data_IF_730129409026
#
_entry.id   IF_730129409026
#
_cell.length_a   1.000
_cell.length_b   1.000
_cell.length_c   1.000
_cell.angle_alpha   90.00
_cell.angle_beta   90.00
_cell.angle_gamma   90.00
#
_symmetry.space_group_name_H-M   'P 1'
#
loop_
_entity.id
_entity.type
_entity.pdbx_description
1 polymer ?
#
# COMPACT_ATOMS: atom_id res chain seq x y z
N UNK A 1 -74.35 -73.20 1.53
CA UNK A 1 -74.96 -72.46 2.69
C UNK A 1 -75.05 -71.09 1.96
N UNK A 2 -76.04 -71.02 2.07
CA UNK A 2 -76.59 -69.57 2.08
C UNK A 2 -76.81 -68.46 3.42
N UNK A 3 -75.23 -67.92 3.14
CA UNK A 3 -75.59 -66.93 4.89
C UNK A 3 -76.73 -65.64 4.13
N UNK A 4 -77.78 -65.92 5.24
CA UNK A 4 -79.08 -64.80 4.53
C UNK A 4 -78.96 -63.58 6.18
N UNK A 5 -78.08 -63.62 6.90
CA UNK A 5 -77.81 -62.17 7.68
C UNK A 5 -76.89 -61.31 6.94
N UNK A 6 -75.66 -61.48 5.90
CA UNK A 6 -75.05 -60.86 5.45
C UNK A 6 -74.61 -61.01 3.60
N UNK A 7 -75.12 -59.50 3.54
CA UNK A 7 -75.33 -59.02 2.19
C UNK A 7 -73.28 -59.17 1.65
N UNK A 8 -72.41 -60.28 1.56
CA UNK A 8 -70.88 -60.04 0.90
C UNK A 8 -70.86 -59.55 -0.27
N UNK A 9 -71.57 -59.28 -1.62
CA UNK A 9 -71.35 -59.14 -2.52
C UNK A 9 -71.34 -57.50 -2.49
N UNK A 10 -73.01 -56.88 -1.43
CA UNK A 10 -73.06 -55.39 -1.16
C UNK A 10 -71.82 -55.00 -0.54
N UNK A 11 -71.41 -55.78 0.31
CA UNK A 11 -70.30 -55.20 1.38
C UNK A 11 -69.10 -54.83 0.78
N UNK A 12 -68.84 -56.11 -0.47
CA UNK A 12 -67.31 -55.66 -1.26
C UNK A 12 -67.63 -54.59 -2.33
N UNK A 13 -69.28 -54.28 -2.56
CA UNK A 13 -69.27 -53.03 -3.45
C UNK A 13 -69.33 -52.02 -2.35
N UNK A 14 -69.35 -51.65 -1.61
CA UNK A 14 -69.32 -50.71 -0.69
C UNK A 14 -67.81 -50.25 -0.64
N UNK A 15 -66.97 -51.32 0.13
CA UNK A 15 -65.30 -51.20 0.30
C UNK A 15 -65.48 -51.00 -1.09
N UNK A 16 -65.53 -51.26 -2.45
CA UNK A 16 -65.01 -50.88 -3.50
C UNK A 16 -65.11 -49.35 -3.87
N UNK A 17 -66.18 -49.20 -3.20
CA UNK A 17 -67.00 -47.78 -3.55
C UNK A 17 -66.23 -46.77 -2.50
N UNK A 18 -66.01 -46.70 -1.52
CA UNK A 18 -65.01 -46.16 -0.59
C UNK A 18 -63.98 -46.41 -1.21
N UNK A 19 -63.45 -47.13 -1.21
CA UNK A 19 -61.77 -47.21 -1.92
C UNK A 19 -61.81 -45.78 -2.82
N UNK A 20 -62.73 -46.51 -4.15
CA UNK A 20 -62.35 -45.51 -5.00
C UNK A 20 -62.43 -44.21 -4.84
N UNK A 21 -63.65 -43.65 -3.98
CA UNK A 21 -64.13 -42.21 -3.39
C UNK A 21 -62.22 -41.82 -2.70
N UNK A 22 -61.77 -42.28 -1.82
CA UNK A 22 -60.69 -41.86 -1.22
C UNK A 22 -59.69 -41.77 -2.14
N UNK A 23 -59.22 -42.59 -3.36
CA UNK A 23 -58.56 -42.43 -4.94
C UNK A 23 -58.76 -41.49 -5.37
N UNK A 24 -60.29 -40.94 -5.73
CA UNK A 24 -60.93 -39.55 -6.59
C UNK A 24 -60.45 -38.60 -5.43
N UNK A 25 -60.55 -38.43 -4.10
CA UNK A 25 -60.25 -36.71 -3.42
C UNK A 25 -58.98 -37.48 -3.00
N UNK A 26 -57.85 -38.41 -2.66
CA UNK A 26 -56.69 -37.56 -3.29
C UNK A 26 -55.99 -37.15 -4.74
N UNK A 27 -56.24 -37.85 -5.66
CA UNK A 27 -56.24 -37.49 -6.97
C UNK A 27 -56.69 -36.10 -7.42
N UNK A 28 -58.14 -35.24 -6.75
CA UNK A 28 -58.31 -34.08 -6.70
C UNK A 28 -57.73 -33.20 -5.92
N UNK A 29 -57.32 -33.97 -4.86
CA UNK A 29 -56.23 -32.99 -3.94
C UNK A 29 -55.07 -32.11 -4.73
N UNK A 30 -54.70 -33.82 -5.08
CA UNK A 30 -53.28 -33.48 -6.41
C UNK A 30 -53.26 -32.07 -7.15
N UNK A 31 -54.70 -32.68 -8.03
CA UNK A 31 -54.96 -31.86 -9.21
C UNK A 31 -54.91 -30.07 -8.79
N UNK A 32 -55.55 -30.23 -7.60
CA UNK A 32 -55.97 -28.59 -7.08
C UNK A 32 -54.77 -28.08 -6.38
N UNK A 33 -53.99 -29.07 -6.06
CA UNK A 33 -52.38 -28.33 -5.18
C UNK A 33 -51.66 -28.48 -6.11
N UNK A 34 -51.52 -29.19 -7.05
CA UNK A 34 -50.46 -29.25 -8.41
C UNK A 34 -49.17 -30.13 -7.54
N UNK A 35 -49.22 -30.49 -6.85
CA UNK A 35 -48.52 -31.43 -6.05
C UNK A 35 -48.66 -33.46 -5.97
N UNK A 36 -47.76 -33.53 -6.33
CA UNK A 36 -48.17 -35.06 -6.30
C UNK A 36 -47.76 -35.47 -4.77
N UNK A 37 -47.25 -34.93 -3.71
CA UNK A 37 -47.00 -35.57 -2.35
C UNK A 37 -48.09 -33.97 -1.55
N UNK A 38 -48.96 -34.23 -0.84
CA UNK A 38 -49.33 -32.89 -0.14
C UNK A 38 -49.53 -33.48 1.35
N UNK A 39 -49.56 -34.95 1.88
CA UNK A 39 -49.48 -35.23 3.10
C UNK A 39 -48.15 -35.88 3.16
N UNK A 40 -47.92 -36.31 4.80
CA UNK A 40 -47.30 -37.41 5.44
C UNK A 40 -47.33 -38.83 4.79
N UNK A 41 -48.34 -38.89 4.92
CA UNK A 41 -49.09 -40.20 4.60
C UNK A 41 -48.76 -40.63 2.97
N UNK A 42 -48.54 -39.51 1.93
CA UNK A 42 -48.23 -39.85 0.39
C UNK A 42 -46.61 -40.48 0.83
N UNK A 43 -46.20 -39.91 1.59
CA UNK A 43 -44.67 -40.69 1.42
C UNK A 43 -43.92 -39.64 2.14
N UNK A 44 -43.17 -40.21 3.46
CA UNK A 44 -42.89 -39.24 4.59
C UNK A 44 -41.42 -38.76 4.09
N UNK A 45 -40.39 -39.62 3.72
CA UNK A 45 -39.37 -39.42 2.78
C UNK A 45 -39.21 -38.81 1.87
N UNK A 46 -40.31 -38.43 1.17
CA UNK A 46 -40.36 -37.49 -0.25
C UNK A 46 -41.19 -36.00 0.21
N UNK A 47 -41.93 -36.49 1.26
CA UNK A 47 -42.38 -35.03 1.76
C UNK A 47 -41.07 -33.93 2.42
N UNK A 48 -39.91 -35.02 3.17
CA UNK A 48 -39.32 -34.43 3.84
C UNK A 48 -37.94 -33.39 2.85
N UNK A 49 -37.60 -34.71 1.53
CA UNK A 49 -36.63 -34.06 0.68
C UNK A 49 -37.51 -32.80 -0.39
N UNK A 50 -39.26 -32.70 -0.27
CA UNK A 50 -39.45 -31.65 -1.27
C UNK A 50 -39.60 -30.05 -0.03
N UNK A 51 -39.64 -30.47 1.33
CA UNK A 51 -39.78 -29.46 1.82
C UNK A 51 -38.10 -28.69 1.92
N UNK A 52 -37.42 -29.84 1.89
CA UNK A 52 -35.67 -29.49 2.27
C UNK A 52 -35.15 -28.66 0.54
N UNK A 53 -35.89 -29.52 -0.71
CA UNK A 53 -35.86 -28.49 -1.90
C UNK A 53 -36.70 -27.25 -2.12
N UNK A 54 -37.86 -27.08 -1.17
CA UNK A 54 -38.41 -25.86 -1.25
C UNK A 54 -37.55 -24.80 -0.81
N UNK A 55 -37.37 -25.31 0.82
CA UNK A 55 -36.38 -24.00 1.66
C UNK A 55 -35.14 -24.13 0.77
N UNK A 56 -34.56 -24.94 -0.05
CA UNK A 56 -33.16 -24.34 -0.71
C UNK A 56 -33.66 -23.45 -1.90
N UNK A 57 -34.85 -23.45 -2.72
CA UNK A 57 -34.96 -22.78 -3.60
C UNK A 57 -35.66 -21.36 -3.02
N UNK A 58 -36.13 -21.07 -1.93
CA UNK A 58 -36.57 -19.76 -1.49
C UNK A 58 -35.50 -19.36 -0.79
N UNK A 59 -33.86 -19.95 -0.39
CA UNK A 59 -32.68 -19.32 0.40
C UNK A 59 -32.41 -18.99 -1.18
N UNK A 60 -32.10 -19.71 -2.23
CA UNK A 60 -31.13 -19.14 -3.14
C UNK A 60 -32.25 -18.20 -4.31
N UNK A 61 -33.09 -17.67 -3.98
CA UNK A 61 -34.16 -16.53 -4.20
C UNK A 61 -33.82 -15.47 -3.54
N UNK A 62 -33.16 -15.49 -2.71
CA UNK A 62 -33.31 -14.41 -1.59
C UNK A 62 -31.49 -14.41 -1.57
N UNK A 63 -30.75 -15.31 -2.07
CA UNK A 63 -29.64 -15.09 -2.45
C UNK A 63 -29.32 -14.22 -3.64
N UNK A 64 -29.75 -14.49 -4.68
CA UNK A 64 -30.19 -13.46 -5.81
C UNK A 64 -30.56 -12.23 -5.24
N UNK A 65 -31.27 -12.09 -4.66
CA UNK A 65 -31.45 -10.65 -4.33
C UNK A 65 -30.44 -9.63 -3.60
N UNK A 66 -29.60 -10.69 -2.95
CA UNK A 66 -28.80 -10.57 -1.97
C UNK A 66 -27.71 -10.06 -2.74
N UNK A 67 -27.35 -11.17 -3.58
CA UNK A 67 -25.90 -10.32 -4.49
C UNK A 67 -26.50 -9.43 -5.89
N UNK A 68 -28.05 -8.90 -6.14
CA UNK A 68 -28.35 -8.25 -7.19
C UNK A 68 -28.25 -6.52 -6.02
N UNK A 69 -28.51 -6.49 -4.84
CA UNK A 69 -28.20 -5.43 -3.86
C UNK A 69 -26.76 -5.31 -3.81
N UNK A 70 -26.17 -6.59 -3.41
CA UNK A 70 -24.18 -6.32 -3.17
C UNK A 70 -23.68 -5.36 -4.58
N UNK A 71 -24.25 -6.52 -5.52
CA UNK A 71 -23.54 -5.43 -6.98
C UNK A 71 -24.38 -3.81 -7.17
N UNK A 72 -25.24 -3.31 -6.72
CA UNK A 72 -25.87 -1.75 -6.47
C UNK A 72 -24.66 -1.58 -6.03
N UNK A 73 -24.59 -1.25 -4.81
CA UNK A 73 -24.12 -1.00 -3.36
C UNK A 73 -22.35 -0.85 -4.12
N UNK A 74 -21.61 -1.83 -4.88
CA UNK A 74 -20.76 -1.74 -5.86
C UNK A 74 -20.53 -0.89 -6.66
N UNK A 75 -21.42 -0.56 -7.75
CA UNK A 75 -21.47 0.08 -8.74
C UNK A 75 -21.62 1.54 -7.94
N UNK A 76 -22.73 1.91 -6.99
CA UNK A 76 -22.60 3.46 -6.00
C UNK A 76 -21.13 3.46 -5.98
N UNK A 77 -20.03 2.67 -5.22
CA UNK A 77 -19.00 2.78 -5.08
C UNK A 77 -18.00 3.22 -6.35
N UNK A 78 -18.08 2.75 -7.15
CA UNK A 78 -17.32 2.31 -8.32
C UNK A 78 -17.55 3.86 -8.75
N UNK A 79 -19.11 4.41 -8.87
CA UNK A 79 -19.36 5.67 -9.55
C UNK A 79 -18.80 6.87 -8.92
N UNK A 80 -18.29 6.49 -7.29
CA UNK A 80 -17.33 7.83 -6.60
C UNK A 80 -16.39 7.49 -7.01
N UNK A 81 -15.62 6.30 -7.14
CA UNK A 81 -14.58 6.20 -7.35
C UNK A 81 -14.06 6.42 -8.61
N UNK A 82 -14.45 6.67 -9.50
CA UNK A 82 -15.09 7.16 -10.62
C UNK A 82 -14.55 8.73 -10.96
N UNK A 83 -15.15 9.68 -10.12
CA UNK A 83 -14.78 10.62 -9.91
C UNK A 83 -13.70 11.31 -9.05
N UNK A 84 -13.04 10.63 -7.99
CA UNK A 84 -11.83 10.71 -7.30
C UNK A 84 -10.63 10.34 -8.42
N UNK A 85 -11.02 9.29 -8.99
CA UNK A 85 -9.76 9.19 -10.31
C UNK A 85 -9.73 10.60 -11.24
N UNK A 86 -10.60 10.62 -11.55
CA UNK A 86 -10.88 11.96 -12.42
C UNK A 86 -10.39 12.89 -11.78
N UNK A 87 -10.55 13.45 -10.43
CA UNK A 87 -9.94 14.69 -9.48
C UNK A 87 -8.51 14.29 -9.25
N UNK A 88 -7.96 13.34 -9.40
CA UNK A 88 -6.17 12.79 -9.28
C UNK A 88 -5.90 12.77 -10.36
N UNK A 89 -6.38 12.76 -11.91
CA UNK A 89 -5.85 13.38 -12.91
C UNK A 89 -5.12 14.51 -13.01
N UNK A 90 -6.14 15.53 -12.53
CA UNK A 90 -6.34 17.25 -12.49
C UNK A 90 -5.32 17.23 -11.65
N UNK A 91 -5.56 16.63 -10.34
CA UNK A 91 -4.34 17.06 -9.54
C UNK A 91 -2.68 16.95 -9.86
N UNK A 92 -2.97 15.78 -10.59
CA UNK A 92 -0.95 15.66 -11.03
C UNK A 92 -1.10 16.25 -12.55
N UNK A 93 -1.73 16.80 -13.05
CA UNK A 93 -1.65 17.88 -14.25
C UNK A 93 -1.07 19.18 -13.55
N UNK A 94 -1.36 19.73 -12.23
CA UNK A 94 -1.41 20.58 -11.74
C UNK A 94 0.29 20.40 -10.85
N UNK A 95 0.79 19.29 -10.39
CA UNK A 95 1.74 19.11 -9.78
C UNK A 95 2.55 19.10 -11.16
N UNK A 96 2.83 18.65 -11.98
CA UNK A 96 3.61 18.44 -13.29
C UNK A 96 3.78 19.89 -13.72
N UNK A 97 2.84 20.91 -13.78
CA UNK A 97 2.72 22.22 -14.18
C UNK A 97 3.48 22.86 -13.02
N UNK A 98 3.18 22.98 -11.62
CA UNK A 98 3.81 23.31 -10.70
C UNK A 98 5.49 23.18 -10.39
N UNK A 99 5.73 21.99 -11.14
CA UNK A 99 7.18 21.24 -10.99
C UNK A 99 8.40 21.85 -11.87
N UNK A 100 7.56 22.74 -12.85
CA UNK A 100 8.02 23.81 -14.08
C UNK A 100 8.66 25.07 -13.39
N UNK A 101 9.75 24.80 -12.86
CA UNK A 101 10.47 25.92 -11.94
C UNK A 101 10.53 27.53 -12.84
N UNK A 102 11.40 26.82 -13.71
CA UNK A 102 11.90 27.74 -14.77
C UNK A 102 10.76 29.00 -15.23
N UNK A 103 9.01 28.72 -15.51
CA UNK A 103 8.27 29.38 -15.92
C UNK A 103 7.28 29.98 -14.67
N UNK A 104 7.50 28.98 -13.60
CA UNK A 104 6.22 29.49 -12.95
C UNK A 104 6.58 29.92 -11.45
N UNK A 105 5.86 31.58 -11.46
CA UNK A 105 6.22 32.56 -10.89
C UNK A 105 5.74 32.28 -9.36
N UNK A 106 5.62 33.00 -8.31
CA UNK A 106 5.25 32.40 -6.91
C UNK A 106 3.29 32.19 -6.36
N UNK A 107 2.82 33.40 -7.58
CA UNK A 107 1.38 33.85 -7.47
C UNK A 107 0.75 32.39 -8.11
N UNK A 108 1.17 31.85 -9.09
CA UNK A 108 0.91 30.81 -10.33
C UNK A 108 1.09 29.48 -9.17
N UNK A 109 2.26 29.19 -8.37
CA UNK A 109 2.51 28.09 -7.89
C UNK A 109 1.73 28.14 -6.65
N UNK A 110 1.13 29.70 -5.58
CA UNK A 110 0.18 29.56 -4.35
C UNK A 110 -1.30 29.30 -5.69
N UNK A 111 -1.65 29.36 -6.50
CA UNK A 111 -2.94 29.15 -7.28
C UNK A 111 -3.04 27.87 -7.43
N UNK A 112 -2.39 27.10 -7.98
CA UNK A 112 -1.81 25.55 -8.24
C UNK A 112 -2.14 25.01 -7.13
N UNK A 113 -1.53 25.30 -5.94
CA UNK A 113 -1.64 25.15 -4.30
C UNK A 113 -3.11 24.80 -4.05
N UNK A 114 -4.16 26.32 -4.03
CA UNK A 114 -4.79 25.83 -3.66
C UNK A 114 -5.95 25.69 -4.63
N UNK A 115 -5.97 25.17 -5.78
CA UNK A 115 -6.49 24.04 -6.59
C UNK A 115 -6.12 22.39 -5.93
N UNK A 116 -5.04 22.39 -5.55
CA UNK A 116 -4.73 21.21 -5.29
C UNK A 116 -5.46 20.73 -4.03
N UNK A 117 -5.55 21.68 -3.02
CA UNK A 117 -6.20 22.00 -1.78
C UNK A 117 -7.71 21.94 -1.85
N UNK A 118 -8.09 22.29 -2.77
CA UNK A 118 -9.69 22.04 -3.44
C UNK A 118 -10.11 20.74 -3.44
N UNK A 119 -9.03 20.13 -4.62
CA UNK A 119 -9.43 19.14 -5.29
C UNK A 119 -9.18 18.18 -3.71
N UNK A 120 -8.40 17.98 -2.69
CA UNK A 120 -8.59 17.30 -1.50
C UNK A 120 -9.58 17.16 -0.91
N UNK A 121 -10.35 18.39 -0.65
CA UNK A 121 -11.17 18.76 -0.28
C UNK A 121 -12.67 18.44 -0.67
N UNK A 122 -12.53 17.95 -2.13
CA UNK A 122 -13.67 17.12 -2.67
C UNK A 122 -13.26 15.93 -2.89
N UNK A 123 -12.03 15.47 -2.94
CA UNK A 123 -12.07 13.81 -2.48
C UNK A 123 -12.50 13.06 -1.15
N UNK A 124 -12.13 14.51 0.05
CA UNK A 124 -12.49 13.85 0.87
C UNK A 124 -14.14 14.06 1.30
N UNK A 125 -14.71 14.82 0.73
CA UNK A 125 -16.32 15.08 0.50
C UNK A 125 -17.17 13.87 -0.27
N UNK A 126 -16.31 13.41 -1.30
CA UNK A 126 -16.86 12.43 -2.37
C UNK A 126 -16.70 10.81 -1.49
N UNK A 127 -15.85 10.91 -0.78
CA UNK A 127 -15.32 9.02 0.15
C UNK A 127 -15.72 10.20 1.06
N UNK A 128 -17.02 10.64 2.15
CA UNK A 128 -17.18 10.76 3.29
C UNK A 128 -18.83 10.13 2.42
N UNK A 129 -19.21 11.17 1.55
CA UNK A 129 -20.95 11.00 0.66
C UNK A 129 -21.38 10.09 0.13
N UNK A 130 -20.25 9.37 -0.21
CA UNK A 130 -20.23 8.18 -0.83
C UNK A 130 -20.94 6.72 0.02
N UNK A 131 -22.35 6.69 -0.40
CA UNK A 131 -23.05 5.84 0.81
C UNK A 131 -24.18 4.92 0.24
N UNK A 132 -24.24 3.76 0.45
CA UNK A 132 -25.55 2.89 0.12
C UNK A 132 -26.39 3.10 1.43
N UNK A 133 -27.80 3.66 1.27
CA UNK A 133 -28.64 3.43 2.79
C UNK A 133 -27.72 4.46 3.46
N UNK A 134 -27.56 3.54 4.46
CA UNK A 134 -26.83 4.52 5.94
C UNK A 134 -25.55 3.97 5.92
N UNK A 135 -25.01 3.32 4.85
CA UNK A 135 -23.88 2.57 5.07
C UNK A 135 -22.56 3.40 4.15
N UNK A 136 -21.83 4.14 4.88
CA UNK A 136 -20.71 4.71 4.21
C UNK A 136 -19.63 3.65 3.51
N UNK A 137 -19.22 4.07 2.56
CA UNK A 137 -18.33 2.81 1.17
C UNK A 137 -17.03 3.10 1.24
N UNK A 138 -16.61 4.38 1.15
CA UNK A 138 -15.10 4.40 1.06
C UNK A 138 -14.41 5.28 2.50
N UNK A 139 -15.05 5.63 3.15
CA UNK A 139 -14.31 6.36 4.33
C UNK A 139 -13.43 5.08 5.53
N UNK A 140 -13.14 4.23 4.90
CA UNK A 140 -12.68 3.21 6.01
C UNK A 140 -13.03 2.29 6.61
N UNK A 141 -14.70 3.31 7.02
CA UNK A 141 -15.57 2.26 8.30
C UNK A 141 -16.05 0.78 7.62
N UNK A 142 -15.68 0.38 6.20
CA UNK A 142 -16.03 -1.24 5.69
C UNK A 142 -15.00 -1.96 5.40
N UNK A 143 -13.70 -1.39 5.77
CA UNK A 143 -12.28 -2.16 5.73
C UNK A 143 -11.66 -2.84 6.70
N UNK A 144 -10.37 -3.15 6.76
CA UNK A 144 -9.42 -3.58 7.61
C UNK A 144 -8.50 -1.92 8.16
N UNK A 145 -8.55 -1.75 9.08
CA UNK A 145 -8.52 -0.31 9.78
C UNK A 145 -7.00 -0.54 10.94
N UNK A 146 -5.77 0.02 10.30
CA UNK A 146 -5.10 -0.30 11.26
C UNK A 146 -4.34 0.54 12.47
N UNK A 147 -4.21 0.42 13.55
CA UNK A 147 -3.46 1.75 14.24
C UNK A 147 -2.12 1.10 14.67
N UNK A 148 -0.50 1.43 14.66
CA UNK A 148 0.38 1.16 15.31
C UNK A 148 0.97 1.99 15.99
N UNK A 149 1.85 1.23 17.09
CA UNK A 149 1.97 1.36 18.63
C UNK A 149 3.92 1.09 17.83
N UNK A 150 4.85 2.33 17.85
CA UNK A 150 6.12 2.07 17.48
C UNK A 150 6.50 3.18 16.92
N UNK A 151 7.89 3.93 17.11
CA UNK A 151 7.89 5.21 16.22
C UNK A 151 8.38 4.75 15.28
N UNK A 152 8.51 4.23 14.07
CA UNK A 152 8.92 3.64 13.30
C UNK A 152 8.09 2.73 12.14
N UNK A 153 6.58 2.45 13.07
CA UNK A 153 5.82 1.71 12.19
C UNK A 153 4.81 2.40 11.89
N UNK A 154 4.51 2.28 10.69
CA UNK A 154 3.10 2.48 10.13
C UNK A 154 2.53 1.44 9.54
N UNK A 155 0.86 1.67 9.62
CA UNK A 155 0.25 0.64 9.07
C UNK A 155 -0.30 1.04 7.53
N UNK A 156 0.09 0.26 6.68
CA UNK A 156 0.17 0.80 4.85
C UNK A 156 -1.20 0.18 4.51
N UNK A 157 -1.76 -1.12 4.83
CA UNK A 157 -3.02 -1.85 4.37
C UNK A 157 -2.94 -3.01 5.01
N UNK A 158 -4.68 -3.69 4.98
CA UNK A 158 -4.49 -4.31 5.06
C UNK A 158 -6.29 -5.32 4.28
N UNK A 159 -5.92 -6.28 3.94
CA UNK A 159 -7.00 -7.15 3.43
C UNK A 159 -8.32 -7.57 3.85
N UNK A 160 -9.14 -8.25 3.16
CA UNK A 160 -10.54 -9.44 3.87
C UNK A 160 -10.12 -10.37 4.52
N UNK A 161 -8.58 -10.70 4.06
CA UNK A 161 -8.22 -11.93 4.80
C UNK A 161 -7.80 -11.35 6.47
N UNK A 162 -7.05 -10.59 6.30
CA UNK A 162 -6.34 -10.37 7.93
C UNK A 162 -7.65 -10.52 8.79
N UNK A 163 -7.66 -11.12 9.72
CA UNK A 163 -8.12 -11.25 11.14
C UNK A 163 -8.10 -9.94 11.61
N UNK A 164 -9.49 -9.07 12.86
CA UNK A 164 -9.02 -8.65 13.84
C UNK A 164 -7.87 -9.07 14.48
N UNK A 165 -7.12 -7.89 15.04
CA UNK A 165 -6.23 -8.46 16.45
C UNK A 165 -7.03 -8.49 17.48
N UNK A 166 -6.66 -9.24 18.41
CA UNK A 166 -6.88 -9.23 20.06
C UNK A 166 -6.39 -8.16 20.16
N UNK A 167 -6.31 -8.14 22.14
CA UNK A 167 -6.32 -6.73 22.61
C UNK A 167 -4.65 -6.82 22.93
N UNK A 168 -3.90 -6.21 22.34
CA UNK A 168 -2.53 -5.86 22.35
C UNK A 168 -2.32 -5.42 20.78
N UNK A 169 -2.93 -5.66 20.18
CA UNK A 169 -2.34 -5.81 18.75
C UNK A 169 -1.77 -7.05 18.32
N UNK A 170 -0.94 -7.18 16.82
CA UNK A 170 -0.36 -7.87 16.22
C UNK A 170 1.21 -7.46 16.45
N UNK A 171 2.05 -8.10 17.15
CA UNK A 171 3.19 -7.94 17.80
C UNK A 171 4.82 -8.29 16.60
N UNK A 172 5.25 -6.42 15.87
CA UNK A 172 5.82 -6.84 14.97
C UNK A 172 7.60 -6.94 15.38
N UNK A 173 8.07 -8.37 15.15
CA UNK A 173 9.79 -8.37 15.29
C UNK A 173 10.22 -7.87 13.95
N UNK A 174 11.18 -7.16 13.95
CA UNK A 174 12.06 -6.76 12.59
C UNK A 174 13.53 -7.47 12.68
N UNK A 175 14.04 -8.88 11.99
CA UNK A 175 15.02 -9.71 11.81
C UNK A 175 16.08 -8.78 11.10
N UNK A 176 15.92 -8.17 9.79
CA UNK A 176 16.54 -7.71 9.23
C UNK A 176 15.53 -6.24 8.27
N UNK A 177 16.73 -4.92 8.41
CA UNK A 177 16.24 -4.03 8.02
C UNK A 177 16.47 -4.18 6.02
N UNK A 178 15.61 -3.37 5.53
CA UNK A 178 15.66 -3.12 4.49
C UNK A 178 17.30 -2.20 4.17
N UNK A 179 17.44 -2.83 2.92
CA UNK A 179 18.56 -2.13 2.39
C UNK A 179 18.11 -1.69 1.18
N UNK A 180 19.09 -0.29 0.29
CA UNK A 180 19.50 0.26 -0.52
C UNK A 180 20.57 -0.65 -1.23
N UNK A 181 20.30 -0.66 -3.11
CA UNK A 181 21.31 -0.97 -3.61
C UNK A 181 22.71 0.29 -3.50
N UNK A 182 23.60 -0.46 -3.14
CA UNK A 182 24.83 0.89 -2.99
C UNK A 182 25.75 0.31 -3.38
N UNK A 183 26.77 1.23 -3.94
CA UNK A 183 28.19 0.68 -4.48
C UNK A 183 29.29 2.15 -4.14
N UNK A 184 30.36 1.70 -3.14
CA UNK A 184 31.25 3.03 -2.92
C UNK A 184 32.56 2.52 -3.55
N UNK A 185 33.29 3.78 -3.84
CA UNK A 185 34.28 3.44 -4.61
C UNK A 185 35.31 3.05 -3.70
N UNK A 186 36.62 2.62 -3.94
CA UNK A 186 37.85 2.16 -3.34
C UNK A 186 38.80 3.17 -3.41
N UNK A 187 39.07 3.91 -4.59
CA UNK A 187 39.64 4.98 -5.12
C UNK A 187 39.19 6.33 -5.06
N UNK A 188 39.66 7.28 -3.72
CA UNK A 188 39.47 9.01 -3.83
C UNK A 188 39.13 9.00 -5.02
N UNK A 189 37.92 10.22 -5.20
CA UNK A 189 38.58 11.14 -6.35
C UNK A 189 39.60 12.27 -6.37
N UNK A 190 40.36 12.45 -6.93
CA UNK A 190 41.78 13.34 -7.21
C UNK A 190 41.88 14.50 -8.53
N UNK A 191 42.16 15.19 -8.15
CA UNK A 191 42.54 16.19 -9.10
C UNK A 191 43.29 15.63 -10.56
N UNK A 192 44.39 14.42 -9.83
CA UNK A 192 44.76 14.25 -11.05
C UNK A 192 43.98 13.19 -11.75
N UNK A 193 43.04 12.46 -11.69
CA UNK A 193 42.17 12.06 -12.11
C UNK A 193 41.49 12.99 -12.67
N UNK A 194 40.88 13.68 -12.21
CA UNK A 194 40.02 14.86 -13.01
C UNK A 194 40.27 15.15 -13.78
N UNK A 195 41.85 15.33 -13.97
CA UNK A 195 42.69 16.24 -15.01
C UNK A 195 43.24 15.24 -16.16
N UNK A 196 43.47 13.74 -15.97
CA UNK A 196 43.13 12.55 -16.79
C UNK A 196 42.14 12.65 -17.49
N UNK A 197 41.07 13.31 -17.25
CA UNK A 197 39.78 13.08 -17.72
C UNK A 197 38.96 11.76 -17.60
N UNK A 198 38.47 11.45 -16.79
CA UNK A 198 37.53 10.07 -15.93
C UNK A 198 35.79 10.15 -16.20
N UNK A 199 35.64 9.05 -17.12
CA UNK A 199 34.34 8.87 -17.41
C UNK A 199 33.13 8.11 -16.43
N UNK A 200 32.43 8.38 -16.09
CA UNK A 200 31.77 7.36 -15.02
C UNK A 200 30.48 7.33 -16.05
N UNK A 201 30.09 6.67 -16.27
CA UNK A 201 28.73 5.69 -16.82
C UNK A 201 27.52 5.05 -15.81
N UNK A 202 26.71 5.28 -15.97
CA UNK A 202 25.79 4.99 -14.82
C UNK A 202 24.40 4.32 -15.84
N UNK A 203 23.46 3.29 -15.97
CA UNK A 203 22.33 3.06 -16.55
C UNK A 203 21.88 2.04 -15.44
N UNK A 204 20.25 2.41 -15.44
CA UNK A 204 19.25 2.44 -14.95
C UNK A 204 17.89 2.10 -15.37
N UNK A 205 17.26 1.09 -15.59
CA UNK A 205 15.83 1.38 -16.02
C UNK A 205 15.92 1.30 -17.65
N UNK A 206 17.12 0.98 -18.44
CA UNK A 206 17.52 1.42 -19.52
C UNK A 206 17.36 3.29 -19.67
N UNK A 207 17.48 3.78 -18.98
CA UNK A 207 18.24 4.94 -19.13
C UNK A 207 19.75 5.22 -18.70
N UNK A 208 20.88 5.89 -19.91
CA UNK A 208 22.49 5.54 -19.49
C UNK A 208 22.37 6.98 -19.06
N UNK A 209 23.27 7.48 -18.47
CA UNK A 209 24.03 8.48 -18.18
C UNK A 209 25.87 8.49 -17.90
N UNK A 210 26.17 9.33 -19.03
CA UNK A 210 27.53 9.38 -18.98
C UNK A 210 27.98 11.29 -18.74
N UNK A 211 28.95 10.79 -17.79
CA UNK A 211 29.30 11.89 -17.09
C UNK A 211 31.35 12.15 -17.23
N UNK A 212 31.56 13.04 -17.59
CA UNK A 212 32.92 13.41 -17.84
C UNK A 212 33.35 14.24 -16.96
N UNK A 213 34.33 14.29 -16.40
CA UNK A 213 34.95 15.25 -15.49
C UNK A 213 35.40 16.19 -16.13
N UNK A 214 35.04 17.46 -15.71
CA UNK A 214 35.40 19.06 -16.01
C UNK A 214 36.96 19.25 -15.18
N UNK A 215 38.11 19.05 -16.13
CA UNK A 215 39.35 19.24 -16.25
C UNK A 215 39.59 20.64 -15.79
N UNK A 216 40.74 21.02 -14.82
CA UNK A 216 41.07 21.85 -14.27
C UNK A 216 39.97 22.57 -13.11
N UNK A 217 38.78 21.95 -12.94
CA UNK A 217 37.98 22.42 -11.98
C UNK A 217 38.11 21.30 -10.45
N UNK A 218 37.67 21.86 -9.74
CA UNK A 218 37.68 21.29 -8.02
C UNK A 218 37.03 19.73 -7.88
N UNK A 219 37.26 18.87 -7.51
CA UNK A 219 36.36 17.44 -6.76
C UNK A 219 35.40 17.80 -6.19
N UNK A 220 35.15 19.12 -5.72
CA UNK A 220 33.70 19.61 -4.96
C UNK A 220 32.90 20.08 -6.75
N UNK A 221 33.42 21.04 -7.57
CA UNK A 221 32.75 20.95 -8.36
C UNK A 221 32.42 20.23 -9.36
N UNK A 222 33.28 19.32 -9.45
CA UNK A 222 32.79 17.57 -10.32
C UNK A 222 31.38 16.74 -9.52
N UNK A 223 31.90 16.76 -7.80
CA UNK A 223 30.86 15.96 -7.46
C UNK A 223 29.29 16.62 -7.94
N UNK A 224 29.17 18.06 -7.52
CA UNK A 224 28.15 18.60 -7.84
C UNK A 224 27.78 18.30 -9.22
N UNK A 225 28.68 18.77 -10.33
CA UNK A 225 28.44 18.82 -11.67
C UNK A 225 27.51 17.36 -12.12
N UNK A 226 28.02 16.21 -11.44
CA UNK A 226 27.88 14.72 -11.56
C UNK A 226 26.19 14.73 -10.85
N UNK A 227 26.08 15.08 -9.52
CA UNK A 227 24.94 15.50 -8.99
C UNK A 227 23.60 16.16 -9.66
N UNK A 228 24.20 17.15 -10.61
CA UNK A 228 22.99 17.21 -11.41
C UNK A 228 22.61 16.85 -12.13
N UNK A 229 23.79 16.57 -12.93
CA UNK A 229 23.50 15.48 -14.62
C UNK A 229 22.45 14.19 -13.77
N UNK A 230 22.67 14.03 -13.10
CA UNK A 230 22.06 12.74 -12.32
C UNK A 230 20.41 12.85 -12.11
N UNK A 231 20.57 14.39 -11.58
CA UNK A 231 19.09 14.93 -10.89
C UNK A 231 18.48 15.04 -12.57
N UNK A 232 19.02 16.14 -13.81
CA UNK A 232 18.25 16.46 -14.78
C UNK A 232 17.88 15.26 -15.62
N UNK A 233 19.04 13.95 -15.39
CA UNK A 233 18.64 12.59 -16.49
C UNK A 233 16.94 12.01 -15.63
N UNK A 234 17.06 12.32 -14.34
CA UNK A 234 15.63 11.63 -14.00
C UNK A 234 15.96 9.88 -13.76
N UNK A 235 16.88 9.43 -13.67
CA UNK A 235 17.30 8.74 -12.57
C UNK A 235 17.00 8.17 -11.11
N UNK A 236 16.70 6.62 -11.18
CA UNK A 236 16.68 6.37 -9.81
C UNK A 236 17.51 6.26 -9.20
N UNK A 237 18.90 6.71 -9.02
CA UNK A 237 20.39 6.46 -8.88
C UNK A 237 20.75 7.79 -7.90
N UNK A 238 21.24 8.04 -6.72
CA UNK A 238 21.40 9.33 -6.15
C UNK A 238 23.16 9.33 -5.90
N UNK A 239 23.68 10.16 -5.62
CA UNK A 239 25.04 10.18 -5.61
C UNK A 239 25.02 10.78 -3.98
N UNK A 240 25.71 9.81 -2.89
CA UNK A 240 26.06 10.11 -1.31
C UNK A 240 27.06 10.83 -1.45
N UNK A 241 26.97 12.17 -0.99
CA UNK A 241 28.12 12.95 -0.72
C UNK A 241 28.76 12.42 0.75
N UNK A 242 30.11 12.66 1.26
CA UNK A 242 30.69 12.00 2.32
C UNK A 242 29.90 12.56 3.68
N UNK A 243 29.72 13.79 3.41
CA UNK A 243 28.85 14.84 4.93
C UNK A 243 27.84 14.18 4.77
N UNK A 244 26.56 13.89 3.64
CA UNK A 244 25.69 13.06 3.89
C UNK A 244 25.91 11.76 4.65
N UNK A 245 26.59 10.97 3.64
CA UNK A 245 26.89 9.70 4.74
C UNK A 245 27.53 9.74 6.20
N UNK A 246 27.81 10.63 6.65
CA UNK A 246 28.56 11.06 8.00
C UNK A 246 27.33 11.19 8.31
N UNK A 247 26.41 11.64 8.50
CA UNK A 247 25.41 12.55 8.94
C UNK A 247 24.21 10.94 8.76
N UNK A 248 24.06 10.47 7.97
CA UNK A 248 23.15 9.65 7.91
C UNK A 248 23.57 8.46 8.71
N UNK A 249 24.84 8.16 9.17
CA UNK A 249 25.47 7.28 9.57
C UNK A 249 24.97 7.71 11.80
N UNK A 250 25.26 9.05 11.57
CA UNK A 250 24.74 9.39 13.02
C UNK A 250 23.59 9.44 13.30
N UNK A 251 22.25 9.64 12.42
CA UNK A 251 20.71 9.67 12.49
C UNK A 251 20.65 8.17 12.10
N UNK A 252 21.05 7.46 11.83
CA UNK A 252 20.74 5.79 11.69
C UNK A 252 21.15 5.34 12.92
N UNK A 253 22.30 5.54 13.88
CA UNK A 253 22.62 5.07 15.45
C UNK A 253 21.87 5.73 16.24
N UNK A 254 20.97 6.76 15.86
CA UNK A 254 19.50 6.80 16.87
C UNK A 254 18.54 6.42 16.66
N UNK A 255 17.89 6.39 17.80
CA UNK A 255 16.14 5.78 17.34
C UNK A 255 15.62 7.17 17.05
N UNK A 256 15.81 7.89 16.28
CA UNK A 256 14.71 9.34 15.53
C UNK A 256 14.12 9.28 14.82
N UNK A 257 12.68 9.38 14.76
CA UNK A 257 11.13 9.03 13.83
C UNK A 257 11.92 9.49 12.43
N UNK A 258 11.58 8.51 11.35
CA UNK A 258 12.11 8.43 10.22
C UNK A 258 11.20 9.63 9.60
N UNK A 259 10.43 10.38 9.74
CA UNK A 259 10.02 11.56 9.41
C UNK A 259 11.30 12.94 9.78
N UNK A 260 11.09 13.10 10.95
CA UNK A 260 12.37 13.90 11.34
C UNK A 260 13.96 13.88 10.83
N UNK A 261 14.80 12.34 10.40
CA UNK A 261 15.47 11.97 9.93
C UNK A 261 15.34 12.69 8.57
N UNK A 262 14.57 12.33 7.71
CA UNK A 262 14.58 12.95 6.31
C UNK A 262 14.35 14.35 5.64
N UNK A 263 13.52 14.81 7.10
CA UNK A 263 13.45 16.62 6.64
C UNK A 263 14.89 16.77 6.94
N UNK A 264 15.96 16.77 7.94
CA UNK A 264 17.62 16.78 8.11
C UNK A 264 18.24 16.68 7.36
N UNK A 265 17.90 14.89 6.62
CA UNK A 265 18.93 14.49 5.51
C UNK A 265 18.44 15.61 4.38
N UNK A 266 17.08 15.93 4.03
CA UNK A 266 16.70 16.86 2.33
C UNK A 266 17.03 17.85 2.63
N UNK A 267 17.24 18.74 3.56
CA UNK A 267 18.11 19.89 3.56
C UNK A 267 19.48 20.09 3.94
N UNK A 268 20.36 18.56 4.47
CA UNK A 268 21.99 19.15 4.39
C UNK A 268 22.93 19.68 4.05
N UNK A 269 22.26 20.11 2.74
CA UNK A 269 22.90 20.66 1.58
C UNK A 269 23.14 22.00 1.75
N UNK A 270 21.66 22.90 2.06
CA UNK A 270 21.55 23.91 2.53
C UNK A 270 21.53 24.74 3.97
N UNK A 271 22.69 25.13 4.19
CA UNK A 271 22.75 25.11 5.71
C UNK A 271 21.86 26.64 6.22
N UNK A 272 21.01 27.39 5.47
CA UNK A 272 19.83 28.22 6.00
C UNK A 272 18.81 27.41 6.27
N UNK A 273 18.45 26.25 5.06
CA UNK A 273 17.59 25.73 5.49
C UNK A 273 17.33 24.37 6.18
N UNK A 274 18.61 23.97 6.89
CA UNK A 274 19.39 23.33 7.48
C UNK A 274 18.81 23.70 9.30
N UNK A 275 19.33 25.35 9.73
CA UNK A 275 19.27 26.05 10.63
C UNK A 275 17.72 26.13 10.74
N UNK A 276 16.80 26.30 9.80
CA UNK A 276 15.23 26.81 10.05
C UNK A 276 14.30 25.30 10.07
N UNK A 277 15.49 24.15 9.67
CA UNK A 277 15.04 22.61 10.30
C UNK A 277 15.61 22.45 11.64
N UNK A 278 16.46 23.06 12.32
CA UNK A 278 16.95 22.53 13.49
C UNK A 278 16.55 23.61 14.52
N UNK A 279 15.88 24.71 14.29
CA UNK A 279 14.85 25.49 14.73
C UNK A 279 13.41 25.53 15.74
N UNK A 280 13.06 24.11 14.80
CA UNK A 280 11.42 23.66 14.60
C UNK A 280 11.42 22.83 16.19
N UNK A 281 10.47 23.04 16.98
CA UNK A 281 10.41 22.53 17.91
C UNK A 281 10.45 21.38 18.46
N UNK A 282 9.23 20.31 17.06
CA UNK A 282 9.83 19.35 17.31
C UNK A 282 10.46 18.26 16.71
N UNK A 283 11.78 19.19 15.91
CA UNK A 283 13.11 18.28 15.61
C UNK A 283 13.65 19.33 17.15
N UNK A 284 14.12 19.80 18.12
CA UNK A 284 14.45 20.13 18.89
C UNK A 284 14.73 18.78 19.85
N UNK A 285 13.16 18.75 19.75
CA UNK A 285 12.99 18.00 21.20
C UNK A 285 12.88 16.42 21.43
N UNK A 286 12.96 15.91 20.00
CA UNK A 286 12.87 14.82 19.39
C UNK A 286 14.42 14.65 19.10
N UNK A 287 15.42 15.22 18.87
CA UNK A 287 16.99 15.48 18.66
C UNK A 287 17.63 14.81 20.33
N UNK A 288 16.85 15.71 21.37
CA UNK A 288 17.01 15.36 22.93
C UNK A 288 16.34 14.51 22.97
N UNK A 289 15.31 13.80 22.71
CA UNK A 289 14.92 12.39 23.02
C UNK A 289 15.75 11.19 23.23
N UNK A 290 16.54 11.20 21.86
CA UNK A 290 17.52 10.35 21.54
C UNK A 290 19.02 10.73 21.74
N UNK A 291 19.45 11.64 22.48
CA UNK A 291 20.39 12.73 23.07
C UNK A 291 21.32 12.92 21.83
N UNK A 292 20.64 13.43 20.94
CA UNK A 292 21.60 14.14 19.81
C UNK A 292 21.03 15.77 20.20
N UNK A 293 22.33 17.02 19.81
CA UNK A 293 22.53 17.99 19.90
C UNK A 293 22.34 18.74 18.41
N UNK A 294 21.95 19.58 18.63
CA UNK A 294 21.80 20.96 17.38
C UNK A 294 23.48 20.38 16.66
N UNK A 295 24.51 20.96 17.57
CA UNK A 295 25.35 21.06 17.17
C UNK A 295 26.20 19.43 16.56
N UNK A 296 25.82 18.57 17.01
CA UNK A 296 25.94 17.11 16.26
C UNK A 296 26.31 17.09 14.73
N UNK A 297 24.56 17.45 14.91
CA UNK A 297 23.77 17.53 13.04
C UNK A 297 24.79 18.77 12.69
N UNK A 298 25.44 20.06 12.81
CA UNK A 298 25.36 20.80 12.68
C UNK A 298 26.98 20.15 12.05
N UNK A 299 27.96 19.59 13.23
CA UNK A 299 28.80 19.12 12.40
C UNK A 299 29.22 17.69 11.67
N UNK A 300 27.97 17.20 11.84
CA UNK A 300 27.94 15.97 10.81
C UNK A 300 27.61 16.46 8.88
N UNK A 301 26.73 17.71 9.04
CA UNK A 301 26.32 18.38 8.34
C UNK A 301 27.37 18.96 7.30
N UNK A 302 28.01 19.87 8.27
CA UNK A 302 29.29 20.71 7.87
C UNK A 302 30.04 19.96 6.51
N UNK A 303 30.02 20.56 5.81
CA UNK A 303 30.88 20.73 3.86
C UNK A 303 32.22 20.29 4.38
N UNK A 304 32.75 19.73 4.01
CA UNK A 304 33.94 19.06 3.67
C UNK A 304 34.68 20.12 3.14
N UNK A 305 34.61 21.52 3.76
CA UNK A 305 35.57 22.15 3.32
C UNK A 305 37.47 21.54 3.45
N UNK A 306 37.80 20.82 4.26
CA UNK A 306 39.12 20.89 4.24
C UNK A 306 39.21 19.37 2.97
N UNK A 307 40.42 20.37 2.50
CA UNK A 307 41.01 19.59 0.76
C UNK A 307 41.75 18.28 1.20
N UNK A 308 42.12 17.85 2.31
CA UNK A 308 42.41 16.95 2.76
C UNK A 308 41.86 15.32 3.12
N UNK A 309 40.59 15.41 3.27
CA UNK A 309 40.20 14.00 3.78
C UNK A 309 39.52 13.43 2.13
N UNK A 310 40.31 12.00 1.80
CA UNK A 310 39.93 11.76 0.06
C UNK A 310 38.44 11.34 0.44
N UNK A 311 37.76 12.13 -0.79
CA UNK A 311 36.57 11.75 -1.52
C UNK A 311 36.12 10.53 -2.07
N UNK A 312 35.70 9.32 -1.45
CA UNK A 312 35.01 8.44 -2.02
C UNK A 312 33.87 8.90 -3.24
N UNK A 313 33.63 8.38 -4.09
CA UNK A 313 31.94 8.49 -4.54
C UNK A 313 31.50 7.39 -4.61
N UNK A 314 30.27 7.44 -3.84
CA UNK A 314 29.13 6.57 -3.51
C UNK A 314 27.64 6.85 -4.13
N UNK A 315 27.64 5.78 -4.78
CA UNK A 315 26.17 5.72 -6.06
C UNK A 315 25.21 4.36 -5.15
N UNK A 316 23.65 5.37 -5.08
CA UNK A 316 23.13 4.67 -4.08
C UNK A 316 22.11 4.84 -4.78
N UNK A 317 20.79 3.29 -4.93
CA UNK A 317 19.11 3.70 -5.35
C UNK A 317 18.14 4.37 -4.83
N UNK A 318 17.28 5.06 -5.02
CA UNK A 318 16.45 5.91 -4.86
C UNK A 318 15.70 4.34 -3.73
N UNK A 319 15.23 3.81 -4.12
CA UNK A 319 14.47 2.48 -3.51
C UNK A 319 15.02 1.31 -3.01
N UNK A 320 14.58 1.19 -1.67
CA UNK A 320 15.10 -0.19 -0.95
C UNK A 320 14.49 -1.06 -1.83
N UNK A 321 15.10 -2.63 -1.80
CA UNK A 321 14.98 -3.93 -1.69
C UNK A 321 16.05 -4.49 -2.47
N UNK A 322 15.41 -5.50 -3.18
CA UNK A 322 16.04 -6.47 -3.98
C UNK A 322 15.85 -5.90 -5.61
N UNK A 323 14.49 -5.87 -5.98
CA UNK A 323 14.32 -4.86 -7.14
C UNK A 323 15.23 -4.20 -8.01
N UNK A 324 15.30 -3.14 -7.11
CA UNK A 324 16.03 -2.08 -7.54
C UNK A 324 17.72 -2.55 -8.32
N UNK A 325 18.14 -2.48 -9.23
CA UNK A 325 19.31 -2.79 -9.77
C UNK A 325 19.79 -1.60 -10.88
N UNK A 326 21.30 -1.41 -10.47
CA UNK A 326 21.83 -0.53 -11.63
C UNK A 326 23.14 -1.08 -11.87
N UNK A 327 23.77 -0.62 -13.10
CA UNK A 327 25.05 -0.75 -13.42
C UNK A 327 25.65 0.87 -13.49
N UNK A 328 27.24 0.46 -13.08
CA UNK A 328 28.14 1.58 -13.22
C UNK A 328 29.14 1.42 -13.88
N UNK A 329 30.14 2.03 -14.28
CA UNK A 329 31.42 2.00 -15.42
C UNK A 329 32.16 2.91 -15.03
N UNK A 330 33.25 3.02 -14.91
CA UNK A 330 34.15 4.22 -15.18
C UNK A 330 35.41 4.16 -15.38
N UNK A 331 36.17 4.49 -16.05
CA UNK A 331 37.92 4.40 -16.50
C UNK A 331 38.78 4.31 -15.77
N UNK A 332 38.43 4.31 -14.55
CA UNK A 332 39.36 4.03 -13.39
C UNK A 332 38.86 3.00 -12.71
N UNK A 333 40.09 1.63 -12.57
CA UNK A 333 39.14 1.24 -11.87
C UNK A 333 39.53 1.16 -10.17
N UNK A 334 38.15 0.92 -9.64
CA UNK A 334 37.69 1.00 -8.08
C UNK A 334 37.37 2.57 -7.51
N UNK A 335 37.28 3.40 -8.80
CA UNK A 335 36.70 4.62 -8.39
C UNK A 335 35.14 4.92 -8.34
N UNK A 336 34.34 3.82 -9.18
CA UNK A 336 32.80 3.44 -9.19
C UNK A 336 33.14 1.88 -9.82
N UNK A 337 33.63 1.61 -10.34
CA UNK A 337 33.42 0.35 -10.71
C UNK A 337 35.03 -0.43 -10.28
N UNK A 338 34.67 -2.17 -9.93
CA UNK A 338 36.12 -2.45 -9.41
C UNK A 338 36.97 -2.57 -10.78
N UNK A 339 36.65 -2.74 -12.37
CA UNK A 339 37.28 -2.99 -13.21
C UNK A 339 37.12 -1.58 -13.88
N UNK A 340 37.86 -1.76 -14.79
CA UNK A 340 37.93 -0.30 -15.68
C UNK A 340 37.30 -0.52 -17.10
N UNK A 341 37.03 0.68 -17.73
CA UNK A 341 35.87 0.18 -18.54
C UNK A 341 34.55 -0.95 -18.61
N UNK A 342 34.41 -1.85 -17.15
CA UNK A 342 33.56 -2.91 -17.72
C UNK A 342 32.13 -2.22 -16.81
N UNK A 343 31.09 -2.91 -17.25
CA UNK A 343 30.17 -2.55 -16.67
C UNK A 343 30.10 -3.78 -15.53
N UNK A 344 29.56 -3.01 -14.07
CA UNK A 344 28.95 -3.53 -12.73
C UNK A 344 28.20 -3.04 -12.67
N UNK A 345 27.37 -4.06 -12.19
CA UNK A 345 25.34 -4.66 -11.80
C UNK A 345 25.84 -4.79 -9.98
N UNK A 346 25.19 -3.35 -9.54
CA UNK A 346 25.18 -3.44 -8.24
C UNK A 346 22.95 -3.87 -8.20
N UNK A 347 23.42 -5.15 -7.40
CA UNK A 347 22.20 -5.81 -6.87
C UNK A 347 21.90 -5.65 -5.30
N UNK A 348 23.34 -5.33 -4.42
CA UNK A 348 22.85 -5.73 -3.04
C UNK A 348 22.34 -4.84 -2.25
N UNK A 349 20.83 -4.27 -2.68
CA UNK A 349 19.83 -4.53 -2.00
C UNK A 349 19.24 -5.52 -1.54
N UNK A 350 18.14 -5.09 -0.40
CA UNK A 350 17.64 -6.06 0.56
C UNK A 350 16.82 -5.26 1.00
N UNK A 351 15.35 -6.50 0.99
CA UNK A 351 14.24 -6.58 1.45
C UNK A 351 14.35 -6.46 3.45
N UNK A 352 12.98 -6.11 3.94
CA UNK A 352 13.04 -5.82 4.92
C UNK A 352 12.76 -7.63 5.55
N UNK A 353 13.05 -8.37 6.06
CA UNK A 353 12.91 -9.32 6.70
C UNK A 353 12.37 -9.54 8.38
N UNK A 354 11.18 -10.00 8.91
CA UNK A 354 10.54 -9.79 9.88
C UNK A 354 9.43 -11.02 9.91
N UNK A 355 9.02 -10.68 11.49
CA UNK A 355 7.75 -11.75 11.74
C UNK A 355 6.74 -10.71 12.20
N UNK A 356 5.70 -11.35 11.67
CA UNK A 356 4.22 -10.84 12.36
C UNK A 356 3.39 -11.52 13.63
N UNK A 357 3.52 -11.63 14.84
CA UNK A 357 2.60 -12.04 15.71
C UNK A 357 3.46 -13.64 15.84
N UNK A 358 4.74 -14.05 15.51
CA UNK A 358 5.66 -14.97 15.65
C UNK A 358 5.89 -15.79 14.77
N UNK A 359 4.87 -15.08 13.26
CA UNK A 359 4.97 -16.11 12.26
C UNK A 359 5.56 -15.36 10.94
N UNK A 360 6.33 -15.80 10.09
CA UNK A 360 7.27 -15.31 9.41
C UNK A 360 6.16 -14.16 8.00
N UNK A 361 7.01 -13.33 8.39
CA UNK A 361 6.01 -12.31 7.00
C UNK A 361 7.24 -11.97 5.89
N UNK A 362 6.90 -11.52 5.02
CA UNK A 362 7.35 -11.40 3.52
C UNK A 362 7.60 -10.02 3.56
N UNK A 363 8.93 -9.62 3.11
CA UNK A 363 9.52 -7.93 2.67
C UNK A 363 9.58 -7.56 1.20
N UNK A 364 8.82 -6.53 0.89
CA UNK A 364 8.99 -5.80 0.15
C UNK A 364 9.63 -4.44 -0.14
N UNK A 365 10.31 -3.90 -0.11
CA UNK A 365 11.52 -2.64 0.17
C UNK A 365 11.68 -2.25 2.06
N UNK A 366 10.63 -1.55 2.43
CA UNK A 366 10.73 -1.86 3.65
C UNK A 366 9.11 -1.93 3.91
N UNK A 367 8.48 -2.46 3.13
CA UNK A 367 7.06 -2.98 3.51
C UNK A 367 6.90 -4.62 3.92
N UNK A 368 6.20 -4.94 5.21
CA UNK A 368 6.37 -6.12 5.45
C UNK A 368 5.02 -6.69 5.40
N UNK A 369 4.92 -7.39 4.90
CA UNK A 369 3.76 -8.43 4.84
C UNK A 369 3.32 -9.26 5.16
N UNK A 370 2.39 -9.63 5.89
CA UNK A 370 1.60 -10.82 6.27
C UNK A 370 1.72 -12.13 6.12
N UNK A 371 2.18 -13.37 5.90
CA UNK A 371 2.23 -14.51 4.99
C UNK A 371 1.00 -15.40 5.02
N UNK A 372 1.02 -15.70 3.56
CA UNK A 372 -0.51 -16.35 3.51
C UNK A 372 -0.95 -17.53 4.19
N UNK A 373 -2.08 -17.87 5.16
CA UNK A 373 -2.75 -18.22 5.28
C UNK A 373 -2.36 -18.13 7.09
N UNK A 374 -2.14 -17.17 7.57
CA UNK A 374 -1.62 -16.29 9.11
C UNK A 374 -3.00 -15.86 9.13
N UNK A 375 -3.18 -15.12 10.76
CA UNK A 375 -3.97 -14.80 10.84
C UNK A 375 -3.64 -12.98 10.32
N UNK A 376 -2.77 -12.63 9.95
CA UNK A 376 -2.03 -11.43 9.50
C UNK A 376 -2.12 -11.73 7.91
N UNK A 377 -2.67 -12.45 6.96
CA UNK A 377 -2.81 -12.41 6.07
C UNK A 377 -3.29 -11.18 5.09
N UNK A 378 -2.41 -10.49 4.66
CA UNK A 378 -2.71 -9.48 3.76
C UNK A 378 -2.31 -8.28 4.71
N UNK A 379 -1.98 -7.84 5.51
CA UNK A 379 -1.47 -7.04 6.60
C UNK A 379 0.00 -6.34 6.13
N UNK A 380 0.37 -5.17 5.61
CA UNK A 380 1.09 -4.53 5.31
C UNK A 380 1.33 -3.32 5.83
N UNK A 381 2.33 -3.48 6.18
CA UNK A 381 3.55 -2.28 7.63
C UNK A 381 4.72 -2.14 6.90
N UNK A 382 4.58 -0.44 6.43
CA UNK A 382 6.19 0.02 6.77
C UNK A 382 6.79 -0.19 7.80
N UNK A 383 7.98 -0.45 7.64
CA UNK A 383 9.14 0.34 8.79
C UNK A 383 10.42 0.59 8.40
N UNK A 384 10.10 1.88 8.76
CA UNK A 384 11.49 2.93 8.31
C UNK A 384 12.34 3.13 9.37
N UNK A 385 12.75 2.42 10.32
CA UNK A 385 13.95 2.03 11.79
C UNK A 385 14.85 1.16 10.65
N UNK A 386 16.22 2.18 11.52
CA UNK A 386 16.85 1.35 10.89
C UNK A 386 18.15 0.39 11.45
N UNK A 387 17.36 -0.22 12.62
CA UNK A 387 17.83 -1.37 13.26
C UNK A 387 16.87 -2.58 13.50
N UNK A 388 17.38 -3.36 13.21
CA UNK A 388 16.59 -4.76 13.66
C UNK A 388 16.21 -4.73 15.12
N UNK A 389 15.34 -5.78 15.29
CA UNK A 389 14.85 -5.87 16.62
C UNK A 389 15.56 -7.36 17.34
N UNK A 390 16.17 -6.72 18.73
CA UNK A 390 16.81 -8.28 18.74
C UNK A 390 16.04 -9.24 19.19
N UNK A 391 16.59 -10.80 19.03
CA UNK A 391 15.97 -11.53 19.21
C UNK A 391 15.01 -11.78 20.29
N UNK A 392 13.61 -11.47 19.88
CA UNK A 392 12.63 -12.14 20.56
C UNK A 392 11.84 -10.92 21.28
N UNK A 393 13.02 -9.65 20.76
CA UNK A 393 11.76 -8.35 20.93
C UNK A 393 11.08 -7.80 19.78
N UNK A 394 10.22 -6.98 20.15
CA UNK A 394 9.33 -6.29 19.15
C UNK A 394 9.63 -4.88 18.96
N UNK A 395 9.35 -4.20 17.75
CA UNK A 395 9.73 -3.45 17.24
C UNK A 395 7.98 -1.88 17.79
N UNK A 396 7.06 -3.00 17.54
CA UNK A 396 6.25 -2.48 18.26
C UNK A 396 4.60 -3.35 17.26
N UNK A 397 3.58 -2.91 17.73
CA UNK A 397 2.30 -3.62 17.52
C UNK A 397 1.24 -2.61 16.50
N UNK A 398 0.94 -3.94 15.94
CA UNK A 398 -0.63 -3.24 14.95
C UNK A 398 -1.87 -3.69 15.43
N UNK A 399 -2.58 -2.59 15.79
CA UNK A 399 -4.21 -2.87 16.17
C UNK A 399 -4.63 -3.01 15.32
N UNK A 400 -5.50 -4.15 14.43
CA UNK A 400 -6.19 -4.44 13.34
C UNK A 400 -7.81 -4.50 14.05
N UNK A 401 -8.84 -3.76 13.46
CA UNK A 401 -10.19 -4.31 13.12
C UNK A 401 -10.47 -4.53 11.74
N UNK A 402 -11.09 -5.54 11.89
CA UNK A 402 -11.67 -5.94 10.65
C UNK A 402 -13.50 -5.70 10.43
N UNK A 403 -13.84 -4.47 9.41
CA UNK A 403 -15.27 -4.54 9.20
C UNK A 403 -15.47 -4.50 8.14
N UNK A 404 -15.05 -5.58 7.59
CA UNK A 404 -15.38 -5.87 6.35
C UNK A 404 -16.58 -6.67 5.62
N UNK A 405 -17.63 -6.36 4.36
CA UNK A 405 -18.55 -6.42 4.77
C UNK A 405 -18.57 -8.26 4.18
N UNK A 406 -20.02 -9.03 4.87
CA UNK A 406 -20.55 -9.95 4.32
C UNK A 406 -21.51 -9.95 3.27
N UNK A 407 -21.76 -10.68 2.34
CA UNK A 407 -22.70 -10.90 1.32
C UNK A 407 -22.97 -12.51 1.60
N UNK A 408 -24.56 -12.90 1.74
CA UNK A 408 -25.11 -13.96 2.11
C UNK A 408 -25.17 -14.33 0.23
N UNK A 409 -24.47 -15.21 -0.58
CA UNK A 409 -24.70 -15.29 -2.06
C UNK A 409 -25.43 -16.54 -2.03
N UNK A 410 -25.65 -17.43 -1.37
CA UNK A 410 -25.72 -18.58 -1.55
C UNK A 410 -27.01 -18.75 0.00
N UNK A 411 -27.65 -20.42 -0.60
CA UNK A 411 -28.74 -20.49 0.76
C UNK A 411 -28.40 -21.69 1.77
N UNK A 412 -27.48 -21.92 1.73
CA UNK A 412 -26.40 -22.54 3.01
C UNK A 412 -25.46 -21.98 4.28
N UNK A 413 -25.28 -22.08 5.01
CA UNK A 413 -24.60 -21.26 5.77
C UNK A 413 -23.27 -21.23 5.18
N UNK A 414 -22.64 -20.52 5.52
CA UNK A 414 -21.02 -20.01 5.30
C UNK A 414 -20.91 -19.91 3.67
N UNK A 415 -21.69 -20.18 3.00
CA UNK A 415 -21.72 -19.39 1.70
C UNK A 415 -22.08 -17.96 1.09
N UNK A 416 -20.84 -17.04 1.87
CA UNK A 416 -20.56 -15.52 1.81
C UNK A 416 -19.15 -15.24 1.16
N UNK A 417 -19.65 -14.23 0.45
CA UNK A 417 -18.49 -13.40 -0.09
C UNK A 417 -17.89 -12.36 0.79
N UNK A 418 -16.83 -12.32 1.06
CA UNK A 418 -16.35 -10.89 1.90
C UNK A 418 -15.45 -10.09 0.83
N UNK A 419 -15.62 -8.57 1.21
CA UNK A 419 -14.67 -7.46 0.61
C UNK A 419 -15.00 -6.37 1.64
N UNK A 420 -13.63 -6.10 1.71
CA UNK A 420 -13.39 -4.24 2.65
C UNK A 420 -13.28 -3.66 1.61
N UNK A 421 -13.54 -2.50 1.52
CA UNK A 421 -13.26 -1.60 0.82
C UNK A 421 -12.08 -0.43 2.18
N UNK A 422 -11.13 -0.25 1.54
CA UNK A 422 -9.87 0.27 2.08
C UNK A 422 -10.45 2.13 2.15
N UNK A 423 -9.94 2.72 3.18
CA UNK A 423 -10.21 4.35 3.11
C UNK A 423 -9.67 5.07 1.64
N UNK A 424 -10.40 5.72 1.84
CA UNK A 424 -10.41 6.56 0.23
C UNK A 424 -10.04 8.20 0.43
N UNK A 425 -9.43 8.66 1.67
CA UNK A 425 -9.49 10.14 1.50
C UNK A 425 -8.27 10.11 1.35
N UNK A 426 -7.71 11.55 1.50
CA UNK A 426 -6.90 12.69 1.14
C UNK A 426 -5.52 12.13 2.42
N UNK A 427 -6.22 11.38 3.60
CA UNK A 427 -5.16 11.13 4.29
C UNK A 427 -4.72 9.37 4.15
N UNK A 428 -6.23 8.82 3.91
CA UNK A 428 -5.94 7.76 3.29
C UNK A 428 -4.94 6.67 1.91
N UNK A 429 -4.92 8.01 1.48
CA UNK A 429 -4.31 7.66 0.19
C UNK A 429 -2.79 7.83 0.22
N UNK A 430 -1.83 7.04 -0.44
CA UNK A 430 -0.72 7.42 -0.60
C UNK A 430 0.63 7.46 0.37
N UNK A 431 -0.17 6.82 1.02
CA UNK A 431 0.81 6.08 2.66
C UNK A 431 2.02 5.60 1.90
N UNK A 432 3.53 6.11 2.75
CA UNK A 432 4.48 5.46 2.86
C UNK A 432 4.82 5.18 1.65
N UNK A 433 4.98 6.63 0.54
CA UNK A 433 5.66 6.66 -0.37
C UNK A 433 6.66 7.48 0.06
N UNK A 434 8.35 6.72 0.01
CA UNK A 434 9.29 7.91 -0.12
C UNK A 434 9.30 9.25 -0.78
N UNK A 435 9.73 10.22 0.35
CA UNK A 435 9.60 11.66 -0.86
C UNK A 435 10.55 12.19 -0.09
N UNK A 436 11.26 13.12 -0.50
CA UNK A 436 12.33 14.44 0.77
C UNK A 436 11.68 14.98 1.17
N UNK A 437 10.42 15.75 1.17
CA UNK A 437 9.35 16.47 1.32
C UNK A 437 9.12 16.50 2.53
N UNK A 438 8.66 15.07 2.98
CA UNK A 438 8.63 14.41 4.22
C UNK A 438 7.02 14.13 4.15
N UNK A 439 6.46 14.18 2.84
CA UNK A 439 4.74 14.29 3.03
C UNK A 439 4.59 12.53 3.63
N UNK A 440 3.77 12.39 4.46
CA UNK A 440 3.14 11.26 4.94
C UNK A 440 2.07 10.46 4.03
N UNK A 441 0.82 11.38 3.43
CA UNK A 441 -0.12 11.13 2.67
C UNK A 441 -0.49 12.08 1.59
N UNK A 442 -1.57 11.82 0.81
CA UNK A 442 -1.64 12.64 0.12
C UNK A 442 -2.60 14.52 0.31
N UNK A 443 -2.81 13.91 1.42
CA UNK A 443 -3.26 15.69 2.24
C UNK A 443 -1.91 16.45 2.93
N UNK A 444 -1.05 15.93 2.94
CA UNK A 444 0.61 16.51 3.47
C UNK A 444 1.05 17.75 1.77
N UNK A 445 0.67 16.85 0.79
CA UNK A 445 1.24 17.86 -0.52
C UNK A 445 1.44 19.49 -0.37
N UNK A 446 2.57 20.13 -0.78
CA UNK A 446 2.96 21.16 -1.11
C UNK A 446 3.61 21.00 -2.38
N UNK A 447 3.06 21.79 -3.00
CA UNK A 447 3.75 22.01 -4.57
C UNK A 447 4.52 23.65 -4.95
N UNK A 448 4.45 24.61 -4.27
CA UNK A 448 5.06 25.40 -4.18
C UNK A 448 6.46 25.84 -4.18
N UNK A 449 7.13 24.69 -4.19
CA UNK A 449 8.57 24.09 -4.23
C UNK A 449 8.50 23.20 -5.33
N UNK A 450 9.42 23.37 -6.04
CA UNK A 450 10.01 22.48 -7.26
C UNK A 450 10.32 21.03 -7.11
N UNK A 451 11.36 20.76 -5.75
CA UNK A 451 10.79 19.30 -4.91
C UNK A 451 9.55 19.16 -4.57
N UNK A 452 8.54 19.72 -3.77
CA UNK A 452 7.58 19.21 -3.33
C UNK A 452 6.37 19.15 -4.69
N UNK A 453 6.61 19.61 -5.60
CA UNK A 453 5.87 19.21 -6.26
C UNK A 453 6.21 17.75 -7.32
N UNK A 454 7.59 18.24 -7.56
CA UNK A 454 8.10 16.56 -7.74
C UNK A 454 7.94 15.31 -7.01
N UNK A 455 7.91 15.38 -5.33
CA UNK A 455 7.25 14.22 -4.66
C UNK A 455 5.80 14.22 -4.46
N UNK A 456 5.29 15.68 -4.62
CA UNK A 456 3.68 15.34 -5.35
C UNK A 456 3.59 14.50 -6.38
N UNK A 457 3.82 15.07 -7.41
CA UNK A 457 3.92 13.53 -8.32
C UNK A 457 3.82 12.15 -8.78
N UNK A 458 4.69 12.01 -7.36
CA UNK A 458 4.86 10.39 -7.12
C UNK A 458 3.73 10.14 -5.64
N UNK A 459 3.24 10.84 -5.07
CA UNK A 459 2.43 10.40 -3.90
C UNK A 459 1.04 10.32 -4.81
N UNK A 460 0.87 11.25 -6.38
CA UNK A 460 -0.75 11.14 -6.88
C UNK A 460 -0.44 9.62 -7.81
N UNK A 461 0.42 9.75 -8.22
CA UNK A 461 0.35 8.20 -8.99
C UNK A 461 0.20 7.01 -7.93
N UNK A 462 0.63 7.20 -6.80
CA UNK A 462 0.27 5.75 -5.97
C UNK A 462 -0.70 5.94 -5.59
N UNK A 463 -1.43 7.05 -4.94
CA UNK A 463 -2.97 7.36 -5.13
C UNK A 463 -3.55 6.71 -6.46
N UNK A 464 -3.40 7.22 -7.59
CA UNK A 464 -4.39 6.56 -8.99
C UNK A 464 -3.99 5.32 -8.79
N UNK A 465 -2.70 4.24 -8.37
CA UNK A 465 -2.67 2.86 -8.76
C UNK A 465 -3.71 2.24 -7.49
N UNK A 466 -3.52 3.14 -6.04
CA UNK A 466 -4.39 2.57 -5.30
C UNK A 466 -6.45 2.50 -5.26
N UNK A 467 -6.42 3.96 -6.37
CA UNK A 467 -7.68 4.00 -6.40
C UNK A 467 -7.82 2.61 -7.67
N UNK A 468 -7.15 2.74 -8.27
CA UNK A 468 -7.41 2.16 -9.87
C UNK A 468 -7.12 0.36 -9.27
N UNK A 469 -6.37 0.16 -8.35
CA UNK A 469 -6.64 -1.17 -7.60
C UNK A 469 -7.77 -1.11 -6.90
N UNK A 470 -8.24 -1.08 -6.44
CA UNK A 470 -9.86 -0.89 -5.78
C UNK A 470 -10.99 -1.15 -6.85
N UNK A 471 -10.69 -0.22 -7.42
CA UNK A 471 -11.75 -0.21 -8.68
C UNK A 471 -11.58 -1.81 -9.41
N UNK A 472 -10.42 -2.13 -9.52
CA UNK A 472 -10.12 -3.65 -9.89
C UNK A 472 -11.04 -5.00 -9.28
N UNK A 473 -10.36 -4.63 -7.68
CA UNK A 473 -10.90 -5.42 -6.84
C UNK A 473 -12.40 -5.33 -7.08
N UNK A 474 -13.12 -4.48 -6.90
CA UNK A 474 -14.84 -4.17 -7.30
C UNK A 474 -15.56 -4.67 -8.33
N UNK A 475 -15.07 -4.69 -9.33
CA UNK A 475 -15.16 -5.41 -10.56
C UNK A 475 -15.30 -6.75 -10.82
N UNK A 476 -13.86 -7.05 -10.07
CA UNK A 476 -13.64 -8.75 -10.01
C UNK A 476 -15.01 -9.42 -9.15
N UNK A 477 -15.15 -8.48 -7.75
CA UNK A 477 -16.60 -8.91 -7.50
C UNK A 477 -17.81 -9.03 -7.89
N UNK A 478 -17.74 -8.22 -9.19
CA UNK A 478 -19.22 -8.33 -9.15
C UNK A 478 -19.46 -9.48 -10.34
N UNK A 479 -18.01 -9.80 -11.65
CA UNK A 479 -18.03 -10.99 -11.93
C UNK A 479 -17.99 -12.42 -11.63
N UNK A 480 -17.85 -11.98 -10.14
CA UNK A 480 -17.86 -13.85 -9.38
C UNK A 480 -19.35 -13.60 -8.79
#
# INVERSE_FOLDING_TARGET
MMRIKHNIAALNAHRNLVNNNDVTNKTLQRLSSGMKINQAADGPASLVISEKLRAQIGGLRQAIDNSEIGIAMVQTAEGALNEISASLVTMRQLAVHAANEAVNDDEMLHADQEEINNILSMIDRISRDAQYGKKHLLDGSRGANGVTSGANLEFVGANEKTKGSGVGGYKIEVVETAKRAQVTGTLALTNEIIDRGEQITIEEGGKTITFNTLRGETVEANLNALKKTMADSNIDVELVLPNQQKLESLLEDSDLRSSIRYRIIGVHNNADALEDVLRQEDVTTALREVGLTVEDIRAAAANITDSNEPQFITLRHKDYGTEPVFSVTSTTAGLVAAESDVPQEINNGRDIAGKIQGEVAFGKGQVLKGGAFTQADGLEILYTGSKASASGEFVGSVTVTQNSMYFQVGANCGQTVTHGIREITSKGLARAVENLSGFKSLADIDVRTAQGAQDAICLIDKAIQEVSGTRGRMLSLIHI
#
